data_IF_776373522058
#
_entry.id   IF_776373522058
#
_cell.length_a   1.000
_cell.length_b   1.000
_cell.length_c   1.000
_cell.angle_alpha   90.00
_cell.angle_beta   90.00
_cell.angle_gamma   90.00
#
_symmetry.space_group_name_H-M   'P 1'
#
loop_
_entity.id
_entity.type
_entity.pdbx_description
1 polymer ?
#
# COMPACT_ATOMS: atom_id res chain seq x y z
N UNK A 1 -19.22 14.33 -22.24
CA UNK A 1 -18.11 13.58 -21.57
C UNK A 1 -18.60 13.23 -20.11
N UNK A 2 -18.15 11.77 -20.14
CA UNK A 2 -19.25 10.68 -19.68
C UNK A 2 -18.04 9.97 -19.14
N UNK A 3 -16.56 9.78 -19.34
CA UNK A 3 -15.47 8.80 -19.46
C UNK A 3 -14.88 8.90 -17.76
N UNK A 4 -15.27 9.88 -16.91
CA UNK A 4 -14.56 10.32 -16.19
C UNK A 4 -15.21 9.46 -14.62
N UNK A 5 -16.26 9.19 -14.59
CA UNK A 5 -17.12 8.31 -13.19
C UNK A 5 -16.96 6.69 -13.14
N UNK A 6 -16.12 6.50 -13.75
CA UNK A 6 -15.88 4.84 -13.74
C UNK A 6 -14.61 4.46 -13.54
N UNK A 7 -13.71 4.21 -12.25
CA UNK A 7 -12.22 3.84 -12.29
C UNK A 7 -11.58 2.55 -13.04
N UNK A 8 -12.54 1.72 -13.11
CA UNK A 8 -12.62 0.59 -13.76
C UNK A 8 -12.59 0.65 -15.53
N UNK A 9 -12.73 2.12 -16.13
CA UNK A 9 -13.27 2.44 -17.45
C UNK A 9 -11.87 3.37 -17.86
N UNK A 10 -11.73 4.54 -17.15
CA UNK A 10 -10.65 5.39 -16.57
C UNK A 10 -9.57 4.88 -16.56
N UNK A 11 -9.10 3.62 -15.72
CA UNK A 11 -7.57 2.99 -15.16
C UNK A 11 -7.20 2.68 -16.50
N UNK A 12 -5.63 2.95 -16.76
CA UNK A 12 -5.25 2.07 -18.10
C UNK A 12 -4.64 0.81 -17.75
N UNK A 13 -4.93 0.25 -16.50
CA UNK A 13 -4.87 -1.03 -15.42
C UNK A 13 -5.84 -1.88 -15.54
N UNK A 14 -6.93 -1.60 -16.09
CA UNK A 14 -8.16 -2.16 -15.94
C UNK A 14 -8.28 -2.87 -17.07
N UNK A 15 -8.12 -2.39 -18.23
CA UNK A 15 -8.30 -2.28 -19.50
C UNK A 15 -6.70 -3.28 -20.23
N UNK A 16 -6.59 -4.73 -20.36
CA UNK A 16 -5.74 -5.36 -20.25
C UNK A 16 -5.53 -5.25 -22.53
N UNK A 17 -4.64 -3.57 -22.89
CA UNK A 17 -4.84 -3.63 -24.08
C UNK A 17 -4.00 -4.92 -24.75
N UNK A 18 -4.13 -4.85 -26.51
CA UNK A 18 -3.39 -5.78 -26.92
C UNK A 18 -1.99 -6.33 -27.03
N UNK A 19 -1.52 -4.69 -26.03
CA UNK A 19 0.26 -5.06 -25.78
C UNK A 19 0.46 -5.38 -24.53
N UNK A 20 -0.46 -4.78 -23.57
CA UNK A 20 -0.23 -4.96 -21.89
C UNK A 20 -0.93 -6.18 -21.50
N UNK A 21 -1.03 -7.15 -21.26
CA UNK A 21 -1.65 -8.31 -20.35
C UNK A 21 -1.59 -8.03 -18.79
N UNK A 22 -1.13 -6.48 -17.99
CA UNK A 22 -1.51 -6.59 -16.67
C UNK A 22 -3.05 -6.44 -16.32
N UNK A 23 -3.81 -7.73 -15.39
CA UNK A 23 -4.92 -8.24 -15.77
C UNK A 23 -4.86 -7.61 -13.96
N UNK A 24 -4.26 -6.60 -13.78
CA UNK A 24 -4.11 -6.79 -12.03
C UNK A 24 -5.80 -6.48 -10.81
N UNK A 25 -6.63 -5.80 -11.70
CA UNK A 25 -8.42 -5.56 -11.37
C UNK A 25 -8.65 -7.05 -11.02
N UNK A 26 -8.05 -7.96 -12.23
CA UNK A 26 -9.22 -9.23 -11.70
C UNK A 26 -8.74 -9.84 -10.56
N UNK A 27 -7.37 -9.89 -9.92
CA UNK A 27 -6.80 -9.93 -8.84
C UNK A 27 -7.16 -9.39 -7.97
N UNK A 28 -7.84 -8.60 -7.48
CA UNK A 28 -7.95 -6.99 -6.33
C UNK A 28 -9.29 -7.57 -5.48
N UNK A 29 -10.23 -8.53 -5.71
CA UNK A 29 -11.04 -9.10 -4.61
C UNK A 29 -10.99 -9.94 -4.05
N UNK A 30 -10.11 -11.47 -4.87
CA UNK A 30 -9.14 -12.68 -4.10
C UNK A 30 -8.11 -12.03 -3.64
N UNK A 31 -7.38 -10.42 -3.49
CA UNK A 31 -6.85 -9.94 -2.61
C UNK A 31 -6.97 -9.00 -1.43
N UNK A 32 -8.26 -9.24 -1.45
CA UNK A 32 -8.71 -8.30 -0.38
C UNK A 32 -8.84 -7.00 -0.48
N UNK A 33 -8.94 -6.18 -2.10
CA UNK A 33 -9.16 -4.93 -2.32
C UNK A 33 -10.37 -5.20 -2.82
N UNK A 34 -11.44 -4.02 -2.32
CA UNK A 34 -12.80 -3.59 -2.22
C UNK A 34 -12.75 -2.77 -3.72
N UNK A 35 -13.07 -2.83 -4.74
CA UNK A 35 -13.26 -2.24 -5.69
C UNK A 35 -14.70 -1.09 -5.41
N UNK A 36 -16.02 -1.61 -4.91
CA UNK A 36 -16.46 -0.69 -4.82
C UNK A 36 -16.45 0.72 -3.98
N UNK A 37 -15.27 0.52 -3.00
CA UNK A 37 -14.48 1.70 -1.92
C UNK A 37 -14.69 2.50 -3.08
N UNK A 38 -13.65 2.31 -4.39
CA UNK A 38 -13.42 3.38 -5.36
C UNK A 38 -14.63 3.79 -5.68
N UNK A 39 -15.83 3.62 -5.57
CA UNK A 39 -16.73 4.19 -6.58
C UNK A 39 -16.90 5.69 -6.34
N UNK A 40 -16.68 6.32 -4.92
CA UNK A 40 -16.46 7.89 -5.43
C UNK A 40 -15.28 8.50 -5.70
N UNK A 41 -14.21 7.85 -6.18
CA UNK A 41 -13.37 7.99 -6.56
C UNK A 41 -13.38 8.82 -7.99
N UNK A 42 -12.53 9.98 -8.16
CA UNK A 42 -12.89 10.44 -9.54
C UNK A 42 -10.91 10.24 -10.27
N UNK A 43 -11.24 9.56 -11.40
CA UNK A 43 -10.13 9.08 -12.19
C UNK A 43 -9.27 8.04 -11.65
N UNK A 44 -8.63 7.35 -12.01
CA UNK A 44 -7.79 6.42 -11.82
C UNK A 44 -7.15 6.33 -10.45
N UNK A 45 -7.41 5.88 -9.18
CA UNK A 45 -7.07 5.80 -8.43
C UNK A 45 -5.43 5.03 -8.18
N UNK A 46 -4.77 4.45 -9.36
CA UNK A 46 -3.93 3.04 -9.27
C UNK A 46 -2.74 3.87 -9.97
N UNK A 47 -2.49 5.28 -9.57
CA UNK A 47 -1.25 6.07 -9.93
C UNK A 47 0.15 6.07 -8.97
N UNK A 48 0.96 6.55 -9.03
CA UNK A 48 1.80 7.02 -8.10
C UNK A 48 2.01 5.70 -7.06
N UNK A 49 1.89 6.39 -5.83
CA UNK A 49 2.09 5.49 -4.32
C UNK A 49 0.92 4.50 -4.70
N UNK A 50 -0.27 4.65 -4.86
CA UNK A 50 -1.52 3.82 -4.72
C UNK A 50 -1.09 2.52 -5.62
N UNK A 51 -0.24 2.67 -6.90
CA UNK A 51 0.10 2.12 -7.72
C UNK A 51 1.34 0.88 -7.34
N UNK A 52 2.21 1.29 -6.67
CA UNK A 52 3.06 0.38 -5.83
C UNK A 52 2.40 -0.68 -4.43
N UNK A 53 1.69 0.45 -3.46
CA UNK A 53 0.51 -0.40 -2.68
C UNK A 53 -0.16 -1.12 -3.35
N UNK A 54 -0.98 -1.40 -4.54
CA UNK A 54 -1.61 -2.35 -5.17
C UNK A 54 -0.86 -3.55 -5.26
N UNK A 55 0.07 -3.16 -5.99
CA UNK A 55 1.48 -4.23 -6.53
C UNK A 55 1.86 -4.98 -4.97
N UNK A 56 2.29 -4.16 -4.13
CA UNK A 56 2.25 -5.40 -2.93
C UNK A 56 1.43 -6.25 -2.46
N UNK A 57 0.25 -5.58 -2.17
CA UNK A 57 -0.59 -6.29 -1.68
C UNK A 57 -1.04 -7.57 -2.65
N UNK A 58 -0.89 -7.61 -3.94
CA UNK A 58 -1.27 -8.47 -4.91
C UNK A 58 -0.41 -9.42 -4.45
N UNK A 59 0.91 -9.29 -4.85
CA UNK A 59 1.91 -10.19 -4.10
C UNK A 59 1.75 -11.07 -2.93
N UNK A 60 1.53 -10.28 -1.81
CA UNK A 60 1.59 -10.26 -0.75
C UNK A 60 -0.23 -11.86 -0.50
N UNK A 61 -1.22 -11.18 -1.51
CA UNK A 61 -1.93 -12.29 -1.87
C UNK A 61 -2.01 -13.64 -2.58
N UNK A 62 -0.56 -13.42 -3.22
CA UNK A 62 -0.10 -14.31 -4.24
C UNK A 62 0.61 -15.36 -3.36
N UNK A 63 1.50 -14.87 -2.23
CA UNK A 63 2.38 -15.83 -1.53
C UNK A 63 1.10 -16.71 -0.74
N UNK A 64 0.50 -15.87 -0.69
CA UNK A 64 -0.70 -16.90 0.98
C UNK A 64 -1.15 -17.97 -0.32
N UNK A 65 -1.72 -17.59 -0.82
CA UNK A 65 -2.36 -18.28 -1.54
C UNK A 65 -1.90 -19.30 -2.34
N UNK A 66 -0.29 -19.30 -3.23
CA UNK A 66 0.64 -20.16 -3.38
C UNK A 66 1.22 -21.34 -2.01
N UNK A 67 0.68 -20.94 -0.56
CA UNK A 67 1.37 -21.43 0.56
C UNK A 67 3.19 -21.44 0.92
N UNK A 68 3.61 -20.27 -0.19
CA UNK A 68 4.46 -19.86 0.18
C UNK A 68 4.99 -19.18 1.24
N UNK A 69 3.84 -18.53 1.96
CA UNK A 69 4.14 -18.14 3.56
C UNK A 69 2.68 -18.37 4.08
N UNK A 70 2.11 -18.94 5.07
CA UNK A 70 1.22 -18.84 6.29
C UNK A 70 0.34 -17.56 6.12
N UNK A 71 1.42 -16.49 6.66
CA UNK A 71 1.20 -15.23 7.11
C UNK A 71 2.18 -14.33 6.10
N UNK A 72 1.47 -12.99 5.40
CA UNK A 72 2.03 -12.12 4.83
C UNK A 72 1.74 -10.64 4.94
N UNK A 73 2.09 -9.96 5.81
CA UNK A 73 1.97 -8.46 6.07
C UNK A 73 2.40 -7.60 5.21
N UNK A 74 2.18 -6.33 4.69
CA UNK A 74 2.94 -5.53 3.47
C UNK A 74 2.74 -4.21 4.62
N UNK A 75 4.05 -3.46 5.38
CA UNK A 75 4.57 -2.75 6.24
C UNK A 75 5.14 -1.30 5.36
N UNK A 76 4.19 -0.38 5.81
CA UNK A 76 5.36 0.85 5.15
C UNK A 76 6.09 1.42 6.25
N UNK A 77 7.37 1.63 6.21
CA UNK A 77 8.32 2.27 6.64
C UNK A 77 9.18 3.61 6.54
N UNK A 78 8.96 4.67 7.22
CA UNK A 78 9.62 5.73 6.63
C UNK A 78 10.15 6.84 7.67
N UNK A 79 10.47 7.92 7.19
CA UNK A 79 11.67 8.69 8.28
C UNK A 79 10.29 9.33 8.76
N UNK A 80 10.14 9.96 10.09
CA UNK A 80 8.99 10.90 10.71
C UNK A 80 8.70 11.95 10.59
N UNK A 81 9.70 12.07 10.02
CA UNK A 81 10.07 13.72 9.66
C UNK A 81 9.77 13.77 7.68
N UNK A 82 9.34 12.56 7.12
CA UNK A 82 8.59 12.79 5.79
C UNK A 82 7.64 12.69 5.36
N UNK A 83 6.63 13.77 5.38
CA UNK A 83 5.66 14.40 5.73
C UNK A 83 4.76 13.99 4.26
N UNK A 84 5.69 14.45 2.90
CA UNK A 84 5.54 13.90 1.79
C UNK A 84 4.76 12.34 0.81
N UNK A 85 5.23 11.68 1.90
CA UNK A 85 5.44 10.03 1.63
C UNK A 85 3.77 9.89 1.97
N UNK A 86 3.63 10.64 3.13
CA UNK A 86 2.19 10.28 3.40
C UNK A 86 1.10 11.01 3.12
N UNK A 87 1.02 12.27 2.27
CA UNK A 87 0.40 12.76 1.83
C UNK A 87 -0.50 12.53 1.04
N UNK A 88 -2.06 12.41 1.18
CA UNK A 88 -3.24 11.66 0.07
C UNK A 88 -3.21 12.54 -1.00
N UNK A 89 -3.09 11.49 -2.70
CA UNK A 89 -2.78 12.56 -3.78
C UNK A 89 -4.84 13.01 -3.63
N UNK A 90 -5.02 13.93 -4.52
CA UNK A 90 -6.27 14.74 -3.95
C UNK A 90 -7.21 14.17 -4.89
N UNK A 91 -7.19 12.78 -5.78
CA UNK A 91 -8.24 11.91 -6.33
C UNK A 91 -8.43 11.39 -5.06
N UNK A 92 -7.81 10.68 -4.19
CA UNK A 92 -8.05 9.94 -2.80
C UNK A 92 -8.48 10.64 -2.13
N UNK A 93 -8.65 11.63 -1.78
CA UNK A 93 -9.02 12.17 -0.74
C UNK A 93 -10.48 12.10 0.06
N UNK A 94 -11.21 11.59 -0.88
CA UNK A 94 -12.54 11.27 -0.87
C UNK A 94 -12.38 9.34 -0.10
N UNK A 95 -11.53 8.40 -0.04
CA UNK A 95 -11.32 7.85 0.80
C UNK A 95 -10.92 7.91 2.07
N UNK A 96 -10.80 8.75 2.64
CA UNK A 96 -10.01 9.18 3.99
C UNK A 96 -11.38 10.00 4.68
N UNK A 97 -11.51 8.94 5.76
CA UNK A 97 -11.94 9.77 7.07
C UNK A 97 -11.16 10.91 7.41
N UNK A 98 -11.85 11.89 7.99
CA UNK A 98 -11.35 12.96 8.80
C UNK A 98 -10.55 13.17 9.75
N UNK A 99 -10.11 11.68 10.61
CA UNK A 99 -9.45 11.16 11.65
C UNK A 99 -8.22 10.73 11.05
N UNK A 100 -7.77 9.99 9.80
CA UNK A 100 -6.42 9.64 9.59
C UNK A 100 -6.13 10.31 8.15
N UNK A 101 -5.98 11.45 8.13
CA UNK A 101 -5.82 11.74 7.08
C UNK A 101 -4.17 11.56 6.28
N UNK A 102 -3.91 10.27 5.99
CA UNK A 102 -2.82 9.88 5.30
C UNK A 102 -2.88 8.62 4.34
N UNK A 103 -2.14 8.25 3.38
CA UNK A 103 -2.45 7.53 2.12
C UNK A 103 -1.96 6.36 3.01
N UNK A 104 -1.88 5.82 4.04
CA UNK A 104 -2.01 4.56 4.75
C UNK A 104 -3.52 4.39 5.27
N UNK A 105 -4.20 5.10 6.38
CA UNK A 105 -5.37 5.06 6.06
C UNK A 105 -6.26 5.03 5.17
N UNK A 106 -6.42 6.15 3.97
CA UNK A 106 -6.70 6.00 2.47
C UNK A 106 -6.78 4.79 1.91
N UNK A 107 -5.70 3.81 2.16
CA UNK A 107 -5.23 2.43 1.76
C UNK A 107 -5.98 1.73 2.41
N UNK A 108 -6.23 1.56 3.82
CA UNK A 108 -6.73 0.65 4.97
C UNK A 108 -7.92 1.05 4.47
N UNK A 109 -8.91 2.08 4.16
CA UNK A 109 -9.98 1.93 4.23
C UNK A 109 -10.50 0.81 3.14
N UNK A 110 -9.88 0.79 1.83
CA UNK A 110 -10.25 -0.45 0.68
C UNK A 110 -9.67 -1.43 0.83
N UNK A 111 -9.56 -1.68 1.90
CA UNK A 111 -9.26 -3.18 2.39
C UNK A 111 -10.67 -3.53 2.81
N UNK A 112 -10.69 -5.10 2.78
CA UNK A 112 -11.91 -5.74 3.40
C UNK A 112 -11.58 -6.87 3.82
N UNK A 113 -10.88 -7.93 2.96
CA UNK A 113 -10.08 -8.72 3.59
C UNK A 113 -8.86 -9.21 3.42
N UNK A 114 -7.91 -8.35 3.64
CA UNK A 114 -6.40 -8.20 3.73
C UNK A 114 -6.25 -7.37 5.18
N UNK A 115 -5.40 -8.04 5.76
CA UNK A 115 -4.63 -7.61 6.69
C UNK A 115 -4.26 -5.97 6.60
N UNK A 116 -4.82 -5.02 7.83
CA UNK A 116 -4.34 -3.45 7.40
C UNK A 116 -2.85 -3.59 7.40
N UNK A 117 -2.67 -2.39 6.36
CA UNK A 117 -1.09 -1.82 6.15
C UNK A 117 -0.46 -0.98 7.53
N UNK A 118 -0.08 -1.82 8.28
CA UNK A 118 0.72 -0.64 9.53
C UNK A 118 1.33 -0.60 9.10
N UNK A 119 2.04 1.44 9.73
CA UNK A 119 3.14 2.26 9.35
C UNK A 119 3.94 1.92 10.33
N UNK A 120 5.47 2.31 10.45
CA UNK A 120 6.66 2.35 11.56
C UNK A 120 7.33 3.20 10.46
N UNK A 121 7.72 4.24 11.46
CA UNK A 121 8.82 5.05 11.65
C UNK A 121 10.15 4.25 11.71
N UNK A 122 11.20 5.14 11.21
CA UNK A 122 12.66 4.13 11.42
C UNK A 122 12.88 4.27 12.49
N UNK A 123 12.66 5.56 13.25
CA UNK A 123 12.77 5.80 14.47
C UNK A 123 12.19 4.73 15.69
N UNK A 124 11.60 4.65 15.06
CA UNK A 124 10.31 3.69 16.27
C UNK A 124 11.19 2.36 15.95
N UNK A 125 11.09 1.82 14.93
CA UNK A 125 12.10 0.54 14.20
C UNK A 125 13.62 0.56 15.28
N UNK A 126 14.57 1.60 15.37
CA UNK A 126 15.17 1.74 15.26
C UNK A 126 15.34 1.43 17.27
N UNK A 127 14.01 2.82 17.77
CA UNK A 127 14.17 2.01 19.64
C UNK A 127 13.87 0.80 20.06
N UNK A 128 13.34 0.26 19.18
CA UNK A 128 12.75 -1.43 19.36
C UNK A 128 13.77 -2.05 19.29
N UNK A 129 14.58 -2.23 18.12
CA UNK A 129 16.09 -2.53 17.89
C UNK A 129 16.42 -2.72 18.80
N UNK A 130 17.00 -1.28 19.13
CA UNK A 130 18.03 -1.27 20.65
C UNK A 130 17.46 -2.13 22.39
N UNK A 131 16.34 -2.68 22.25
CA UNK A 131 15.83 -3.12 23.43
C UNK A 131 15.91 -4.19 23.22
N UNK A 132 15.79 -4.99 22.04
CA UNK A 132 15.71 -6.73 22.21
C UNK A 132 17.25 -6.87 22.08
N UNK A 133 16.68 -7.87 23.40
CA UNK A 133 18.19 -8.54 23.52
C UNK A 133 18.63 -9.91 22.45
N UNK A 134 19.65 -9.81 22.05
CA UNK A 134 20.14 -11.25 21.00
C UNK A 134 20.11 -10.46 19.91
N UNK A 135 19.57 -9.47 19.15
CA UNK A 135 20.07 -8.85 18.11
C UNK A 135 21.37 -8.51 17.59
N UNK A 136 21.76 -9.41 16.46
CA UNK A 136 23.55 -9.32 15.91
C UNK A 136 23.25 -7.33 15.94
N UNK A 137 24.87 -7.25 16.95
CA UNK A 137 24.62 -5.97 16.28
C UNK A 137 25.69 -5.25 15.17
N UNK A 138 25.27 -6.24 14.01
CA UNK A 138 26.49 -6.09 12.91
C UNK A 138 25.02 -5.74 11.88
N UNK A 139 23.70 -6.15 12.05
CA UNK A 139 22.46 -5.78 11.61
C UNK A 139 22.30 -4.59 12.37
N UNK A 140 22.04 -3.97 13.77
CA UNK A 140 21.95 -2.75 14.20
C UNK A 140 22.92 -1.33 13.28
N UNK A 141 24.36 -1.81 13.71
CA UNK A 141 25.21 -0.86 12.85
C UNK A 141 24.77 -0.60 11.17
N UNK A 142 24.54 -1.43 10.58
CA UNK A 142 23.73 -1.26 9.13
C UNK A 142 22.58 -0.89 8.74
N UNK A 143 21.77 -0.80 9.58
CA UNK A 143 20.42 0.08 9.96
C UNK A 143 20.75 1.61 10.49
N UNK A 144 21.42 1.47 11.56
CA UNK A 144 21.97 2.87 11.60
C UNK A 144 22.58 3.69 10.53
N UNK A 145 23.51 3.00 9.89
CA UNK A 145 24.27 3.67 8.55
C UNK A 145 23.32 4.08 7.37
N UNK A 146 22.11 3.20 7.14
CA UNK A 146 21.39 2.97 6.22
C UNK A 146 20.81 3.79 6.31
N UNK A 147 20.47 4.36 7.09
CA UNK A 147 19.11 5.28 8.00
C UNK A 147 19.69 6.30 8.43
N UNK A 148 20.73 6.69 8.80
CA UNK A 148 21.34 7.73 9.88
C UNK A 148 20.64 8.35 11.21
N UNK A 149 20.25 7.06 11.54
CA UNK A 149 19.73 6.96 13.36
C UNK A 149 20.20 6.32 14.53
#
# INVERSE_FOLDING_TARGET
MARDKDPARSCLLTTGGDRRSRRYWEHMEAAGISLSAFAGVQSCPFQGPFYQLMRQFLLAAYLRQTGEADQVEVVSIGFSRNTKLRAVPPQLRSLVDREEESIIGAWNAVLKDAPPMRHWTVEQLMARVNTIEGIDLDWRNYLRERYDV
#
